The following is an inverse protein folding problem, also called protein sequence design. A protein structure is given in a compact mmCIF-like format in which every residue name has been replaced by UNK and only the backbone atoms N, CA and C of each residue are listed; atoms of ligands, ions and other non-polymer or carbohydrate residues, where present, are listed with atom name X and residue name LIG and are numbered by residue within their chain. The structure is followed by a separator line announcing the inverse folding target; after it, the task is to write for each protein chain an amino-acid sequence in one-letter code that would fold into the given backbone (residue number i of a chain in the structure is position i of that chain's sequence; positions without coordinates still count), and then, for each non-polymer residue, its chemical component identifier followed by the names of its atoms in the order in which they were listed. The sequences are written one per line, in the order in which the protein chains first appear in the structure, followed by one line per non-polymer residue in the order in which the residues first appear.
data_IF_739875554401
#
_entry.id   IF_739875554401
#
_cell.length_a   1.000
_cell.length_b   1.000
_cell.length_c   1.000
_cell.angle_alpha   90.00
_cell.angle_beta   90.00
_cell.angle_gamma   90.00
#
_symmetry.space_group_name_H-M   'P 1'
#
loop_
_entity.id
_entity.type
_entity.pdbx_description
1 polymer ?
#
# COMPACT_ATOMS: atom_id res chain seq x y z
N UNK A 1 -14.62 17.71 16.21
CA UNK A 1 -14.88 17.25 14.93
C UNK A 1 -14.68 15.69 15.79
N UNK A 2 -15.71 15.23 15.81
CA UNK A 2 -15.78 13.32 15.35
C UNK A 2 -15.17 12.69 14.73
N UNK A 3 -14.80 11.30 15.09
CA UNK A 3 -14.13 10.42 14.60
C UNK A 3 -14.98 10.16 13.38
N UNK A 4 -15.98 10.07 13.19
CA UNK A 4 -16.76 9.78 12.07
C UNK A 4 -16.90 10.83 11.10
N UNK A 5 -16.51 12.15 11.30
CA UNK A 5 -16.62 13.24 10.29
C UNK A 5 -15.33 13.48 9.93
N UNK A 6 -13.99 13.01 10.74
CA UNK A 6 -12.93 12.79 9.98
C UNK A 6 -12.53 11.63 8.97
N UNK A 7 -12.85 10.49 9.26
CA UNK A 7 -13.56 9.09 8.56
C UNK A 7 -13.84 10.12 7.04
N UNK A 8 -15.41 10.43 6.81
CA UNK A 8 -16.39 11.06 5.67
C UNK A 8 -15.24 12.50 5.07
N UNK A 9 -14.62 12.75 5.16
CA UNK A 9 -13.61 14.06 4.81
C UNK A 9 -12.57 13.41 4.51
N UNK A 10 -11.71 12.20 4.86
CA UNK A 10 -10.70 11.18 4.59
C UNK A 10 -11.18 11.02 3.09
N UNK A 11 -12.35 10.19 2.84
CA UNK A 11 -13.06 9.58 2.01
C UNK A 11 -13.18 10.45 1.26
N UNK A 12 -13.88 11.89 1.27
CA UNK A 12 -13.89 12.59 0.34
C UNK A 12 -13.25 12.94 -0.73
N UNK A 13 -11.76 13.65 0.18
CA UNK A 13 -10.65 13.53 -0.65
C UNK A 13 -10.13 12.47 -1.74
N UNK A 14 -9.96 10.87 -1.38
CA UNK A 14 -9.91 9.97 -1.99
C UNK A 14 -10.91 9.96 -2.93
N UNK A 15 -11.97 10.56 -3.07
CA UNK A 15 -13.24 9.94 -4.21
C UNK A 15 -12.63 11.66 -5.09
N UNK A 16 -12.06 12.20 -4.63
CA UNK A 16 -11.96 13.34 -5.62
C UNK A 16 -10.49 13.02 -6.61
N UNK A 17 -9.63 12.39 -6.07
CA UNK A 17 -8.44 11.37 -6.94
C UNK A 17 -8.81 10.46 -7.61
N UNK A 18 -9.88 9.65 -7.46
CA UNK A 18 -10.64 8.79 -8.04
C UNK A 18 -11.51 9.39 -9.24
N UNK A 19 -12.59 10.70 -8.99
CA UNK A 19 -13.31 11.64 -9.99
C UNK A 19 -12.48 11.34 -10.95
N UNK A 20 -11.05 12.35 -10.61
CA UNK A 20 -10.24 12.95 -11.69
C UNK A 20 -9.53 11.42 -12.60
N UNK A 21 -9.73 10.29 -12.06
CA UNK A 21 -8.84 9.20 -12.94
C UNK A 21 -10.42 8.69 -13.42
N UNK A 22 -11.56 8.65 -13.19
CA UNK A 22 -12.57 8.80 -13.98
C UNK A 22 -12.88 6.75 -13.57
N UNK A 23 -12.73 6.89 -12.54
CA UNK A 23 -13.49 5.86 -12.04
C UNK A 23 -13.97 5.69 -10.58
N UNK A 24 -14.76 4.75 -10.32
CA UNK A 24 -16.46 5.26 -9.53
C UNK A 24 -15.76 5.54 -8.33
N UNK A 25 -16.12 6.53 -7.22
CA UNK A 25 -15.77 6.54 -5.46
C UNK A 25 -15.99 5.61 -5.03
N UNK A 26 -15.63 5.90 -3.39
CA UNK A 26 -16.37 5.11 -2.47
C UNK A 26 -17.13 5.67 -1.78
N UNK A 27 -18.16 5.01 -1.16
CA UNK A 27 -19.43 5.15 -0.81
C UNK A 27 -20.45 4.11 -0.47
N UNK A 28 -21.63 4.63 0.14
CA UNK A 28 -22.61 4.06 0.37
C UNK A 28 -23.14 2.70 -0.64
N UNK A 29 -23.89 1.47 -0.19
CA UNK A 29 -24.38 1.04 -1.43
C UNK A 29 -25.68 1.47 -1.99
N UNK A 30 -25.65 1.60 -3.30
CA UNK A 30 -26.86 2.01 -4.16
C UNK A 30 -26.67 3.88 -3.95
N UNK A 31 -25.59 4.62 -3.55
CA UNK A 31 -25.75 5.67 -3.99
C UNK A 31 -24.06 5.81 -5.05
N UNK A 32 -24.70 7.28 -5.44
CA UNK A 32 -23.54 7.50 -6.98
C UNK A 32 -22.63 8.80 -6.66
N UNK A 33 -21.60 8.78 -7.42
CA UNK A 33 -20.48 9.96 -7.04
C UNK A 33 -20.71 11.11 -7.95
N UNK A 34 -19.68 12.12 -8.04
CA UNK A 34 -20.17 13.22 -8.84
C UNK A 34 -20.22 12.85 -10.33
N UNK A 35 -19.72 11.54 -10.49
CA UNK A 35 -19.20 11.36 -12.46
C UNK A 35 -20.48 10.44 -12.40
N UNK A 36 -21.57 10.10 -11.85
CA UNK A 36 -22.72 9.42 -11.65
C UNK A 36 -22.47 7.57 -11.73
N UNK A 37 -21.05 7.27 -11.25
CA UNK A 37 -20.83 6.11 -11.13
C UNK A 37 -21.59 5.77 -10.02
N UNK A 38 -22.23 4.17 -9.90
CA UNK A 38 -22.15 3.50 -9.26
C UNK A 38 -21.22 3.76 -7.60
N UNK A 39 -20.95 3.97 -6.51
CA UNK A 39 -19.99 4.10 -5.82
C UNK A 39 -19.69 2.60 -5.23
N UNK A 40 -18.26 2.66 -4.56
CA UNK A 40 -17.90 1.37 -4.01
C UNK A 40 -18.03 1.17 -2.72
N UNK A 41 -18.33 0.33 -2.15
CA UNK A 41 -19.20 0.33 -0.98
C UNK A 41 -17.92 -0.16 -0.04
N UNK A 42 -17.41 0.00 1.08
CA UNK A 42 -16.35 0.17 2.25
C UNK A 42 -17.28 0.37 3.63
N UNK A 43 -16.41 -0.71 4.62
CA UNK A 43 -16.80 -0.29 6.30
C UNK A 43 -16.18 0.94 6.46
N UNK A 44 -17.34 1.56 6.87
CA UNK A 44 -17.31 2.77 7.48
C UNK A 44 -17.00 2.55 9.20
N UNK A 45 -15.08 1.89 8.98
CA UNK A 45 -14.88 1.95 10.51
C UNK A 45 -12.91 2.27 9.98
N UNK A 46 -12.20 2.84 10.96
CA UNK A 46 -11.11 3.49 11.41
C UNK A 46 -9.90 2.26 10.28
N UNK A 47 -10.26 1.05 10.05
CA UNK A 47 -9.52 0.01 9.36
C UNK A 47 -10.38 0.17 8.26
N UNK A 48 -11.67 0.28 7.96
CA UNK A 48 -12.04 -0.08 6.52
C UNK A 48 -11.49 1.48 5.81
N UNK A 49 -11.66 2.57 6.04
CA UNK A 49 -10.99 3.64 5.43
C UNK A 49 -9.92 3.64 5.66
N UNK A 50 -8.45 3.46 6.63
CA UNK A 50 -7.42 2.86 6.34
C UNK A 50 -7.03 2.25 5.01
N UNK A 51 -7.39 0.69 5.29
CA UNK A 51 -7.57 0.28 4.00
C UNK A 51 -7.88 0.59 2.37
N UNK A 52 -8.54 1.55 2.55
CA UNK A 52 -9.00 2.34 1.25
C UNK A 52 -7.92 3.15 0.84
N UNK A 53 -7.91 4.06 2.28
CA UNK A 53 -6.38 5.16 1.61
C UNK A 53 -5.03 4.08 1.34
N UNK A 54 -5.01 3.21 2.38
CA UNK A 54 -3.47 2.57 1.52
C UNK A 54 -3.56 1.77 0.49
N UNK A 55 -4.42 1.76 -0.23
CA UNK A 55 -4.55 1.13 -1.12
C UNK A 55 -4.52 1.84 -2.58
N UNK A 56 -5.34 3.29 -2.46
CA UNK A 56 -5.57 4.27 -3.59
C UNK A 56 -4.04 4.72 -3.40
N UNK A 57 -3.35 5.13 -2.48
CA UNK A 57 -1.66 5.49 -2.46
C UNK A 57 -0.88 4.44 -2.99
N UNK A 58 -1.28 3.16 -2.77
CA UNK A 58 -0.42 2.34 -3.24
C UNK A 58 -0.51 2.24 -4.89
N UNK A 59 -1.31 2.89 -5.50
CA UNK A 59 -1.93 2.88 -7.14
C UNK A 59 -1.55 3.95 -7.46
N UNK A 60 -2.23 5.06 -7.01
CA UNK A 60 -1.45 6.43 -7.40
C UNK A 60 -0.16 6.79 -7.56
N UNK A 61 0.51 6.39 -6.16
CA UNK A 61 1.90 7.01 -6.33
C UNK A 61 3.08 5.36 -6.67
N UNK A 62 2.60 4.45 -7.54
CA UNK A 62 3.14 3.35 -7.79
C UNK A 62 4.49 3.95 -8.76
N UNK A 63 5.57 3.36 -8.82
CA UNK A 63 6.52 3.81 -9.45
C UNK A 63 7.50 5.16 -8.49
N UNK A 64 6.65 6.12 -7.59
CA UNK A 64 7.55 6.81 -6.98
C UNK A 64 8.07 6.27 -5.23
N UNK A 65 8.27 5.13 -4.96
CA UNK A 65 8.91 4.69 -3.93
C UNK A 65 8.34 4.91 -3.14
N UNK A 66 7.31 5.80 -2.68
CA UNK A 66 6.58 5.61 -1.66
C UNK A 66 5.76 4.48 -0.48
N UNK A 67 5.75 3.20 -1.12
CA UNK A 67 5.28 2.05 -0.79
C UNK A 67 6.34 1.73 0.21
N UNK A 68 7.63 1.92 -0.54
CA UNK A 68 8.63 1.20 0.87
C UNK A 68 8.50 2.60 2.45
N UNK A 69 8.19 3.89 2.04
CA UNK A 69 8.40 4.76 3.05
C UNK A 69 6.88 4.21 3.84
N UNK A 70 5.87 3.93 3.41
CA UNK A 70 4.54 4.03 3.71
C UNK A 70 4.28 2.47 4.50
N UNK A 71 4.73 1.52 4.22
CA UNK A 71 4.70 -0.07 5.26
C UNK A 71 5.64 -0.17 5.92
N UNK A 72 6.76 1.06 6.04
CA UNK A 72 7.01 1.06 7.11
C UNK A 72 6.42 2.10 8.31
N UNK A 73 6.47 3.13 8.16
CA UNK A 73 6.09 4.21 8.51
C UNK A 73 4.41 3.57 9.93
N UNK A 74 3.76 2.90 8.83
CA UNK A 74 2.50 2.13 9.16
C UNK A 74 2.77 0.86 10.01
N UNK A 75 3.67 0.73 9.65
CA UNK A 75 4.21 -0.88 10.32
C UNK A 75 3.81 -2.36 9.97
N UNK A 76 3.00 -2.02 8.50
CA UNK A 76 2.67 -3.35 7.86
C UNK A 76 3.16 -4.20 7.13
N UNK A 77 4.52 -3.47 7.25
CA UNK A 77 5.66 -4.43 5.83
C UNK A 77 5.86 -6.10 6.52
N UNK A 78 5.71 -6.76 7.68
CA UNK A 78 5.38 -8.10 7.96
C UNK A 78 4.34 -8.76 6.84
N UNK A 79 2.87 -8.30 6.99
CA UNK A 79 1.59 -8.43 6.42
C UNK A 79 1.85 -8.01 5.01
N UNK A 80 2.57 -7.06 4.52
CA UNK A 80 1.84 -7.03 2.84
C UNK A 80 2.94 -7.55 2.27
N UNK A 81 4.12 -7.32 2.90
CA UNK A 81 5.26 -7.56 2.04
C UNK A 81 5.96 -8.89 1.79
N UNK A 82 5.34 -9.96 2.73
CA UNK A 82 5.85 -11.61 3.18
C UNK A 82 5.10 -12.17 2.29
N UNK A 83 5.17 -12.27 1.15
CA UNK A 83 4.76 -12.90 0.01
C UNK A 83 5.05 -13.20 -1.55
N UNK A 84 4.82 -14.19 -2.15
CA UNK A 84 5.05 -14.63 -3.10
C UNK A 84 4.63 -13.32 -4.00
N UNK A 85 5.88 -13.02 -4.96
CA UNK A 85 5.43 -12.07 -6.12
C UNK A 85 5.33 -12.59 -7.11
N UNK A 86 4.40 -12.36 -7.89
CA UNK A 86 3.42 -12.71 -9.11
C UNK A 86 3.44 -11.67 -10.10
N UNK A 87 4.52 -12.61 -11.19
CA UNK A 87 4.38 -11.31 -12.87
C UNK A 87 3.68 -12.62 -13.78
N UNK A 88 3.45 -11.55 -14.43
CA UNK A 88 2.25 -11.87 -15.72
C UNK A 88 3.02 -12.10 -17.03
N UNK A 89 2.93 -13.51 -17.48
CA UNK A 89 3.56 -13.69 -18.55
C UNK A 89 2.81 -13.73 -19.43
N UNK A 90 3.37 -13.24 -20.69
CA UNK A 90 2.31 -12.98 -22.10
C UNK A 90 3.24 -13.70 -23.19
N UNK A 91 2.67 -14.40 -23.66
CA UNK A 91 2.88 -15.89 -24.25
C UNK A 91 2.06 -15.02 -25.54
N UNK A 92 2.92 -14.97 -27.21
CA UNK A 92 2.20 -14.38 -28.30
C UNK A 92 2.32 -15.83 -29.40
N UNK A 93 1.25 -16.64 -29.98
CA UNK A 93 1.45 -17.19 -31.01
C UNK A 93 0.98 -16.61 -32.48
N UNK A 94 1.59 -15.87 -33.62
CA UNK A 94 0.82 -15.22 -34.37
C UNK A 94 0.20 -13.74 -33.49
N UNK A 95 -1.30 -13.65 -34.17
CA UNK A 95 -2.08 -12.65 -33.50
C UNK A 95 -2.91 -12.95 -32.03
N UNK A 96 -2.54 -13.96 -31.92
CA UNK A 96 -3.14 -14.38 -30.77
C UNK A 96 -2.18 -14.53 -29.20
N UNK A 97 -2.79 -13.77 -28.34
CA UNK A 97 -2.06 -13.56 -27.00
C UNK A 97 -3.14 -14.09 -25.87
N UNK A 98 -1.89 -15.37 -25.61
CA UNK A 98 -2.35 -15.97 -23.62
C UNK A 98 -1.41 -15.11 -22.80
N UNK A 99 -2.09 -15.19 -21.62
CA UNK A 99 -1.28 -14.57 -20.50
C UNK A 99 -1.61 -15.06 -19.52
N UNK A 100 -0.80 -15.51 -18.29
CA UNK A 100 -0.82 -16.42 -17.34
C UNK A 100 -0.10 -15.64 -16.35
N UNK A 101 -0.60 -16.24 -15.12
CA UNK A 101 0.35 -15.50 -13.93
C UNK A 101 1.33 -16.78 -13.23
N UNK A 102 2.77 -15.98 -13.18
CA UNK A 102 3.28 -16.58 -12.41
C UNK A 102 3.88 -16.43 -11.45
N UNK A 103 4.41 -17.46 -10.28
CA UNK A 103 5.31 -17.31 -9.42
C UNK A 103 6.71 -16.68 -10.14
N UNK A 104 7.55 -15.19 -9.38
CA UNK A 104 8.36 -15.29 -10.09
C UNK A 104 9.42 -15.35 -8.93
N UNK A 105 9.24 -14.77 -7.13
CA UNK A 105 10.17 -14.53 -5.91
C UNK A 105 9.64 -14.56 -5.12
N UNK A 106 9.39 -15.12 -4.24
CA UNK A 106 9.60 -14.96 -2.89
C UNK A 106 10.33 -13.75 -2.40
N UNK A 107 9.31 -12.75 -1.44
CA UNK A 107 9.83 -11.74 -1.00
C UNK A 107 9.68 -11.76 1.05
N UNK A 108 10.79 -11.55 1.26
CA UNK A 108 10.49 -11.80 2.60
C UNK A 108 11.15 -10.39 3.11
N UNK A 109 10.49 -9.71 4.64
CA UNK A 109 10.66 -9.04 5.42
C UNK A 109 10.90 -9.50 6.65
N UNK A 110 11.83 -8.74 7.56
CA UNK A 110 12.09 -9.11 8.90
C UNK A 110 11.64 -7.85 9.67
N UNK A 111 11.41 -7.86 10.87
CA UNK A 111 10.97 -6.94 12.05
C UNK A 111 12.45 -6.10 11.65
N UNK A 112 13.71 -6.27 11.45
CA UNK A 112 14.73 -5.83 11.59
C UNK A 112 14.91 -4.62 10.12
N UNK A 113 14.24 -4.90 9.05
CA UNK A 113 14.52 -4.26 8.09
C UNK A 113 13.39 -3.16 8.61
N UNK A 114 12.42 -2.37 9.50
CA UNK A 114 11.79 -1.88 9.76
C UNK A 114 12.66 -0.24 10.05
N UNK A 115 13.96 -0.63 10.22
CA UNK A 115 15.27 0.36 10.60
C UNK A 115 16.61 -0.11 10.02
N UNK A 116 17.08 0.93 9.14
CA UNK A 116 18.38 0.87 8.82
C UNK A 116 19.76 0.12 9.97
N UNK A 117 20.12 -0.55 9.42
CA UNK A 117 21.50 -1.00 10.30
C UNK A 117 22.26 0.46 10.83
N UNK A 118 22.58 0.52 11.93
CA UNK A 118 23.87 1.71 12.37
C UNK A 118 24.78 0.86 11.55
N UNK A 119 25.91 1.67 10.93
CA UNK A 119 27.32 0.99 10.36
C UNK A 119 28.35 0.71 11.11
N UNK A 120 28.48 -0.78 11.51
CA UNK A 120 29.32 -1.14 12.14
C UNK A 120 30.72 -0.25 12.70
N UNK A 121 31.12 0.63 11.42
CA UNK A 121 32.47 1.42 11.68
C UNK A 121 32.37 2.63 12.79
N UNK A 122 31.02 3.24 13.00
CA UNK A 122 30.33 3.51 14.03
C UNK A 122 30.11 3.23 15.34
N UNK A 123 29.57 2.23 15.29
CA UNK A 123 29.57 1.36 16.74
C UNK A 123 30.80 0.95 17.14
N UNK A 124 32.29 1.00 16.60
CA UNK A 124 33.30 0.13 17.14
C UNK A 124 33.77 1.72 17.85
N UNK A 125 33.91 2.81 16.74
CA UNK A 125 34.05 4.73 17.42
C UNK A 125 33.06 4.75 18.44
N UNK A 126 32.04 4.69 18.65
CA UNK A 126 31.40 4.98 19.48
C UNK A 126 30.82 3.95 20.60
N UNK A 127 31.20 3.42 21.65
CA UNK A 127 30.92 2.06 22.58
C UNK A 127 29.94 2.29 23.11
N UNK A 128 29.13 3.55 23.29
CA UNK A 128 27.96 4.27 24.28
C UNK A 128 26.61 3.87 23.21
N UNK A 129 27.01 3.69 21.33
CA UNK A 129 25.98 3.29 20.50
C UNK A 129 25.54 2.25 20.14
N UNK A 130 24.29 1.90 20.80
CA UNK A 130 23.97 0.55 20.99
C UNK A 130 23.01 0.70 19.13
N UNK A 131 23.06 -0.72 18.68
CA UNK A 131 22.80 -0.88 17.21
C UNK A 131 21.23 -1.24 17.47
N UNK A 132 20.55 -0.91 16.41
CA UNK A 132 19.31 -0.40 16.68
C UNK A 132 18.48 -2.03 16.22
N UNK A 133 17.11 -2.28 16.79
CA UNK A 133 16.44 -3.48 16.91
C UNK A 133 16.48 -4.26 16.20
N UNK A 134 16.83 -5.90 16.91
CA UNK A 134 16.87 -6.77 15.88
C UNK A 134 18.03 -7.09 14.58
N UNK A 135 19.03 -6.41 14.86
CA UNK A 135 20.61 -6.09 14.16
C UNK A 135 21.75 -6.86 15.51
N UNK A 136 21.50 -7.39 16.39
CA UNK A 136 22.33 -7.94 17.01
C UNK A 136 23.74 -9.43 16.54
#
# INVERSE_FOLDING_TARGET
MTAFNQRNEAIKYVNKIRARAGIPGYGAVGTTDDNGFACIPYEDTRDGVDKRIHRERLVELMFEWNHFFDVRRWMIAEDTDNRMMHGFEITRNGEQKTGRIIDTRQHTFRKAMYFYPIPYKETVKSPDLLQNPYYE
#
